data_IF_889217214960
#
_entry.id   IF_889217214960
#
_cell.length_a   1.000
_cell.length_b   1.000
_cell.length_c   1.000
_cell.angle_alpha   90.00
_cell.angle_beta   90.00
_cell.angle_gamma   90.00
#
_symmetry.space_group_name_H-M   'P 1'
#
loop_
_entity.id
_entity.type
_entity.pdbx_description
1 polymer ?
#
# COMPACT_ATOMS: atom_id res chain seq x y z
N UNK A 1 -64.23 19.25 15.14
CA UNK A 1 -63.19 19.06 13.98
C UNK A 1 -61.93 19.36 14.38
N UNK A 2 -60.89 19.06 14.79
CA UNK A 2 -60.03 19.08 15.29
C UNK A 2 -59.11 18.66 13.78
N UNK A 3 -58.16 19.59 13.67
CA UNK A 3 -57.47 19.51 12.42
C UNK A 3 -56.15 18.28 12.58
N UNK A 4 -55.90 17.46 11.24
CA UNK A 4 -54.86 16.53 11.95
C UNK A 4 -53.22 16.86 11.17
N UNK A 5 -53.16 18.31 10.59
CA UNK A 5 -51.68 18.33 9.85
C UNK A 5 -51.23 19.07 10.73
N UNK A 6 -50.94 19.75 12.08
CA UNK A 6 -50.29 19.92 12.74
C UNK A 6 -48.76 18.55 13.51
N UNK A 7 -49.30 17.82 13.71
CA UNK A 7 -48.56 16.24 14.10
C UNK A 7 -47.48 16.27 12.78
N UNK A 8 -48.22 15.54 11.51
CA UNK A 8 -47.38 15.13 10.92
C UNK A 8 -45.99 15.96 10.35
N UNK A 9 -46.82 17.64 10.23
CA UNK A 9 -45.95 18.81 9.92
C UNK A 9 -44.27 18.44 10.54
N UNK A 10 -43.90 18.19 12.03
CA UNK A 10 -43.46 18.11 12.84
C UNK A 10 -42.70 17.20 12.72
N UNK A 11 -43.18 15.94 12.55
CA UNK A 11 -42.48 14.59 12.31
C UNK A 11 -41.69 14.54 11.16
N UNK A 12 -42.36 15.39 10.01
CA UNK A 12 -41.85 15.54 8.62
C UNK A 12 -40.53 16.26 8.69
N UNK A 13 -40.22 17.43 9.78
CA UNK A 13 -39.54 18.44 9.12
C UNK A 13 -38.32 18.25 10.42
N UNK A 14 -38.62 17.27 11.67
CA UNK A 14 -37.54 16.25 12.30
C UNK A 14 -36.61 15.83 11.50
N UNK A 15 -37.49 14.99 10.81
CA UNK A 15 -36.43 13.64 9.42
C UNK A 15 -35.74 14.86 8.42
N UNK A 16 -36.44 15.78 7.94
CA UNK A 16 -35.23 16.51 7.14
C UNK A 16 -34.23 16.79 8.14
N UNK A 17 -34.62 17.53 8.63
CA UNK A 17 -33.16 18.35 9.68
C UNK A 17 -32.13 17.36 10.15
N UNK A 18 -32.56 15.97 10.79
CA UNK A 18 -31.75 14.58 10.83
C UNK A 18 -31.57 14.32 10.02
N UNK A 19 -31.41 14.55 8.62
CA UNK A 19 -30.91 14.15 7.11
C UNK A 19 -29.93 15.03 7.18
N UNK A 20 -30.26 16.52 7.33
CA UNK A 20 -29.56 17.83 6.68
C UNK A 20 -28.48 17.70 7.93
N UNK A 21 -28.23 16.92 9.04
CA UNK A 21 -27.24 17.33 9.99
C UNK A 21 -26.55 15.77 9.36
N UNK A 22 -27.31 14.43 9.45
CA UNK A 22 -26.08 13.45 8.64
C UNK A 22 -24.87 14.13 7.50
N UNK A 23 -26.14 14.56 6.63
CA UNK A 23 -25.46 15.24 4.96
C UNK A 23 -23.82 16.38 5.61
N UNK A 24 -24.54 17.19 6.89
CA UNK A 24 -23.43 17.91 6.85
C UNK A 24 -22.28 17.02 7.66
N UNK A 25 -22.78 16.05 8.12
CA UNK A 25 -21.03 15.54 9.24
C UNK A 25 -20.43 14.34 8.32
N UNK A 26 -21.20 14.13 7.22
CA UNK A 26 -20.33 13.05 6.26
C UNK A 26 -19.91 14.50 5.01
N UNK A 27 -20.05 15.30 4.71
CA UNK A 27 -18.92 16.72 4.08
C UNK A 27 -18.32 16.59 5.04
N UNK A 28 -18.14 17.20 5.93
CA UNK A 28 -17.36 17.55 6.97
C UNK A 28 -16.18 16.96 7.48
N UNK A 29 -16.31 15.80 7.11
CA UNK A 29 -15.10 14.71 7.70
C UNK A 29 -14.68 14.16 6.06
N UNK A 30 -15.26 14.70 5.09
CA UNK A 30 -14.35 14.61 3.71
C UNK A 30 -13.20 15.82 3.85
N UNK A 31 -13.37 17.10 4.23
CA UNK A 31 -12.85 18.08 3.98
C UNK A 31 -11.37 17.98 5.30
N UNK A 32 -11.31 17.71 6.39
CA UNK A 32 -10.03 17.43 6.98
C UNK A 32 -9.09 16.34 6.89
N UNK A 33 -9.43 15.72 5.48
CA UNK A 33 -7.85 14.81 5.22
C UNK A 33 -6.77 15.60 4.42
N UNK A 34 -6.33 16.09 5.37
CA UNK A 34 -4.98 16.79 5.24
C UNK A 34 -3.78 15.46 4.33
N UNK A 35 -2.78 16.11 3.68
CA UNK A 35 -2.37 14.62 3.20
C UNK A 35 -1.24 13.75 3.79
N UNK A 36 -1.78 12.82 4.12
CA UNK A 36 -1.04 11.87 5.41
C UNK A 36 0.15 11.13 4.72
N UNK A 37 0.92 11.22 5.04
CA UNK A 37 2.07 10.93 5.04
C UNK A 37 2.75 9.64 5.00
N UNK A 38 3.46 9.52 4.14
CA UNK A 38 3.36 7.74 3.40
C UNK A 38 3.41 6.95 4.89
N UNK A 39 4.61 7.56 5.53
CA UNK A 39 4.70 6.36 6.54
C UNK A 39 5.21 7.52 8.22
N UNK A 40 5.52 7.47 9.05
CA UNK A 40 5.81 8.32 10.16
C UNK A 40 7.45 9.00 10.09
N UNK A 41 7.34 10.47 9.73
CA UNK A 41 8.77 11.15 9.23
C UNK A 41 9.38 10.51 7.92
N UNK A 42 8.25 10.38 7.08
CA UNK A 42 8.58 10.50 5.69
C UNK A 42 8.75 11.91 5.44
N UNK A 43 9.80 11.59 4.52
CA UNK A 43 10.60 13.51 3.80
C UNK A 43 10.73 13.55 2.30
N UNK A 44 10.51 14.60 2.08
CA UNK A 44 11.13 14.75 0.56
C UNK A 44 10.09 14.95 -0.62
N UNK A 45 9.84 14.34 -1.79
CA UNK A 45 9.07 14.93 -2.87
C UNK A 45 7.95 13.48 -2.46
N UNK A 46 8.64 12.01 -2.30
CA UNK A 46 8.01 11.21 -2.68
C UNK A 46 6.93 10.75 -0.73
N UNK A 47 6.96 11.97 0.27
CA UNK A 47 6.37 11.97 1.69
C UNK A 47 5.05 11.24 1.23
N UNK A 48 4.33 11.55 0.69
CA UNK A 48 2.72 11.48 0.38
C UNK A 48 2.20 10.60 -0.69
N UNK A 49 3.34 9.74 -0.93
CA UNK A 49 2.53 8.48 -1.25
C UNK A 49 1.68 7.81 -0.65
N UNK A 50 0.85 7.71 -1.44
CA UNK A 50 -0.14 6.60 -0.58
C UNK A 50 0.05 5.28 -0.55
N UNK A 51 0.96 4.77 -1.49
CA UNK A 51 1.59 3.33 -1.49
C UNK A 51 0.09 2.38 -2.16
N UNK A 52 0.18 1.27 -0.92
CA UNK A 52 -1.04 -0.12 -1.32
C UNK A 52 -2.41 0.71 -0.06
N UNK A 53 -2.18 1.40 0.25
CA UNK A 53 -3.52 1.98 1.62
C UNK A 53 -4.57 1.77 0.41
N UNK A 54 -5.43 1.00 1.24
CA UNK A 54 -6.90 1.14 0.75
C UNK A 54 -6.75 -0.51 -0.20
N UNK A 55 -5.80 -1.02 -0.47
CA UNK A 55 -5.55 -2.55 -0.84
C UNK A 55 -5.43 -3.78 -0.87
N UNK A 56 -5.13 -4.71 -1.25
CA UNK A 56 -5.30 -5.94 -0.62
C UNK A 56 -3.83 -6.48 -0.20
N UNK A 57 -4.07 -7.30 0.99
CA UNK A 57 -2.84 -7.79 1.87
C UNK A 57 -2.53 -8.79 0.51
N UNK A 58 -1.16 -8.74 0.63
CA UNK A 58 -0.48 -9.78 -0.03
C UNK A 58 0.66 -10.38 1.14
N UNK A 59 0.70 -11.44 1.17
CA UNK A 59 1.48 -12.28 2.28
C UNK A 59 2.73 -13.25 1.08
N UNK A 60 3.85 -12.77 1.35
CA UNK A 60 5.29 -13.28 1.17
C UNK A 60 5.25 -14.47 2.03
N UNK A 61 5.42 -15.95 1.42
CA UNK A 61 4.80 -17.07 2.77
C UNK A 61 6.11 -17.92 2.27
N UNK A 62 7.57 -17.42 1.11
CA UNK A 62 8.59 -18.46 0.90
C UNK A 62 8.97 -17.75 0.39
N UNK A 63 10.33 -18.39 0.24
CA UNK A 63 11.76 -17.46 -0.77
C UNK A 63 12.28 -17.69 -1.62
N UNK A 64 11.25 -18.12 -2.37
CA UNK A 64 11.27 -18.74 -4.15
C UNK A 64 11.36 -17.46 -4.40
N UNK A 65 12.12 -17.50 -5.77
CA UNK A 65 12.17 -15.90 -6.72
C UNK A 65 10.74 -15.75 -7.63
N UNK A 66 9.90 -17.14 -7.81
CA UNK A 66 9.00 -17.22 -8.81
C UNK A 66 7.56 -17.97 -7.58
N UNK A 67 6.17 -18.19 -8.59
CA UNK A 67 5.16 -18.99 -8.58
C UNK A 67 4.93 -17.96 -7.05
N UNK A 68 3.12 -19.25 -6.78
CA UNK A 68 2.48 -18.46 -5.39
C UNK A 68 3.02 -18.36 -4.24
N UNK A 69 3.03 -17.41 -3.52
CA UNK A 69 3.43 -16.97 -2.21
C UNK A 69 5.18 -16.50 -2.28
N UNK A 70 5.65 -15.99 -3.38
CA UNK A 70 7.23 -15.56 -3.64
C UNK A 70 6.19 -14.24 -3.64
N UNK A 71 7.81 -13.47 -3.62
CA UNK A 71 7.42 -11.68 -3.65
C UNK A 71 7.21 -11.43 -4.85
N UNK A 72 7.93 -11.97 -6.47
CA UNK A 72 7.86 -11.59 -7.17
C UNK A 72 6.26 -11.90 -7.96
N UNK A 73 5.05 -12.55 -7.60
CA UNK A 73 3.75 -12.43 -7.53
C UNK A 73 3.34 -12.07 -6.45
N UNK A 74 3.68 -11.07 -5.52
CA UNK A 74 2.86 -9.98 -4.66
C UNK A 74 3.53 -8.77 -5.39
N UNK A 75 4.50 -8.96 -5.68
CA UNK A 75 4.73 -7.24 -7.00
C UNK A 75 4.57 -6.94 -7.95
N UNK A 76 4.18 -8.00 -8.89
CA UNK A 76 3.45 -8.02 -10.20
C UNK A 76 1.97 -8.08 -10.22
N UNK A 77 1.26 -8.76 -9.17
CA UNK A 77 -0.13 -8.53 -8.53
C UNK A 77 -0.59 -7.24 -9.47
N UNK A 78 -2.00 -7.01 -9.41
CA UNK A 78 -2.70 -5.94 -9.92
C UNK A 78 -2.98 -5.53 -8.95
N UNK A 79 -3.67 -3.73 -8.95
CA UNK A 79 -4.21 -3.14 -8.44
C UNK A 79 -3.65 -2.57 -6.96
N UNK A 80 -3.90 -1.69 -5.91
CA UNK A 80 -3.29 -1.37 -4.81
C UNK A 80 -3.46 -2.55 -3.93
N UNK A 81 -2.23 -2.85 -3.72
CA UNK A 81 -1.53 -4.02 -2.71
C UNK A 81 -0.67 -3.57 -1.18
N UNK A 82 -0.75 -4.02 -0.16
CA UNK A 82 0.21 -4.19 0.79
C UNK A 82 0.99 -5.44 1.00
N UNK A 83 2.16 -5.81 0.26
CA UNK A 83 3.10 -7.03 0.95
C UNK A 83 3.97 -7.10 2.30
N UNK A 84 3.47 -8.06 2.71
CA UNK A 84 3.71 -8.29 4.17
C UNK A 84 4.52 -9.49 3.89
N UNK A 85 5.32 -10.01 5.11
CA UNK A 85 6.16 -11.11 4.92
C UNK A 85 5.67 -11.97 5.82
N UNK A 86 5.48 -13.04 5.93
CA UNK A 86 5.88 -14.43 6.85
C UNK A 86 6.84 -14.99 7.40
N UNK A 87 8.10 -14.73 6.44
CA UNK A 87 9.47 -15.41 6.71
C UNK A 87 10.34 -14.66 6.25
N UNK A 88 11.19 -14.91 6.64
CA UNK A 88 12.76 -13.92 6.90
C UNK A 88 13.34 -14.94 5.81
N UNK A 89 15.00 -14.23 5.27
CA UNK A 89 15.93 -14.85 4.97
C UNK A 89 16.15 -14.06 3.86
N UNK A 90 16.91 -14.66 2.54
CA UNK A 90 17.45 -13.97 1.89
C UNK A 90 16.71 -14.85 0.51
N UNK A 91 15.76 -13.50 -0.44
CA UNK A 91 15.65 -14.33 -1.71
C UNK A 91 16.55 -14.36 -2.85
N UNK A 92 17.24 -15.43 -3.26
CA UNK A 92 17.42 -15.14 -4.74
C UNK A 92 17.15 -15.15 -6.06
N UNK A 93 17.25 -13.95 -6.62
CA UNK A 93 16.66 -13.76 -8.07
C UNK A 93 17.41 -14.29 -9.18
N UNK A 94 16.56 -14.67 -10.08
CA UNK A 94 16.74 -15.21 -10.94
C UNK A 94 16.66 -14.44 -12.25
N UNK A 95 15.90 -13.31 -12.23
CA UNK A 95 16.00 -11.85 -13.01
C UNK A 95 15.44 -10.48 -12.07
N UNK A 96 15.74 -9.49 -12.54
CA UNK A 96 15.07 -8.32 -11.97
C UNK A 96 14.01 -7.86 -11.60
N UNK A 97 14.00 -8.29 -10.26
CA UNK A 97 12.49 -7.70 -9.76
C UNK A 97 11.59 -6.40 -10.04
N UNK A 98 11.07 -6.27 -10.53
CA UNK A 98 10.49 -5.43 -10.89
C UNK A 98 8.94 -5.24 -10.66
N UNK A 99 8.87 -3.78 -10.05
CA UNK A 99 7.53 -3.43 -9.37
C UNK A 99 7.06 -2.45 -10.78
N UNK A 100 6.20 -2.70 -11.42
CA UNK A 100 5.89 -2.13 -12.62
C UNK A 100 3.66 -1.41 -12.34
N UNK A 101 3.32 -2.60 -11.75
CA UNK A 101 1.94 -1.77 -10.96
C UNK A 101 1.96 -1.12 -10.16
N UNK A 102 1.25 0.27 -9.97
CA UNK A 102 1.52 1.34 -9.03
C UNK A 102 0.42 0.77 -8.15
N UNK A 103 0.72 1.87 -7.22
CA UNK A 103 -0.12 1.58 -5.51
C UNK A 103 0.47 0.45 -4.99
N UNK A 104 1.67 0.06 -4.57
CA UNK A 104 2.18 -0.36 -3.39
C UNK A 104 2.79 -0.34 -2.08
N UNK A 105 2.68 -0.82 -1.38
CA UNK A 105 3.25 -0.97 -0.21
C UNK A 105 4.14 -2.07 0.18
N UNK A 106 5.64 -2.18 0.24
CA UNK A 106 6.66 -3.23 0.37
C UNK A 106 6.94 -3.27 1.54
N UNK A 107 6.23 -3.54 2.99
CA UNK A 107 6.51 -3.39 4.09
C UNK A 107 7.58 -4.32 5.31
N UNK A 108 8.79 -4.40 4.64
CA UNK A 108 10.07 -5.25 5.09
C UNK A 108 9.94 -5.43 6.16
N UNK A 109 10.03 -4.61 7.55
CA UNK A 109 9.65 -4.38 8.58
C UNK A 109 8.53 -5.54 9.28
N UNK A 110 7.26 -6.85 8.39
CA UNK A 110 6.50 -7.41 8.88
C UNK A 110 7.52 -8.62 8.72
N UNK A 111 8.58 -9.03 8.09
CA UNK A 111 9.17 -9.69 8.76
C UNK A 111 9.76 -10.37 9.53
N UNK A 112 9.88 -11.60 10.24
CA UNK A 112 10.25 -11.86 11.53
C UNK A 112 11.84 -12.03 11.31
N UNK A 113 12.06 -12.41 12.68
CA UNK A 113 13.93 -12.12 12.78
C UNK A 113 14.43 -11.37 11.79
N UNK A 114 15.56 -11.90 10.88
CA UNK A 114 16.71 -10.48 10.48
C UNK A 114 15.82 -10.64 9.10
N UNK A 115 14.79 -10.44 8.89
CA UNK A 115 14.20 -9.96 7.83
C UNK A 115 14.29 -10.20 6.25
N UNK A 116 14.24 -9.52 5.30
CA UNK A 116 14.68 -9.85 4.21
C UNK A 116 15.27 -9.02 3.20
N UNK A 117 16.52 -10.41 2.69
CA UNK A 117 17.54 -9.87 1.64
C UNK A 117 17.20 -10.13 0.16
N UNK A 118 17.59 -9.34 -0.91
CA UNK A 118 17.55 -9.50 -1.77
C UNK A 118 18.56 -10.15 -2.58
N UNK A 119 19.03 -10.82 -3.38
CA UNK A 119 20.28 -11.41 -3.77
C UNK A 119 20.44 -11.39 -5.58
N UNK A 120 21.40 -11.20 -6.05
CA UNK A 120 22.11 -12.13 -7.39
C UNK A 120 21.49 -11.03 -8.38
N UNK A 121 19.98 -10.02 -8.54
CA UNK A 121 19.68 -9.31 -9.57
C UNK A 121 19.28 -8.05 -8.78
N UNK A 122 18.99 -6.81 -9.12
CA UNK A 122 18.22 -5.61 -9.17
C UNK A 122 16.62 -5.88 -8.78
N UNK A 123 16.46 -5.10 -7.75
CA UNK A 123 15.40 -4.28 -7.37
C UNK A 123 14.88 -3.33 -8.69
N UNK A 124 13.96 -3.31 -9.29
CA UNK A 124 13.69 -1.77 -10.31
C UNK A 124 12.24 -1.71 -9.70
N UNK A 125 12.37 -0.68 -9.53
CA UNK A 125 10.60 0.89 -8.90
C UNK A 125 10.59 1.22 -10.63
N UNK A 126 9.52 1.05 -11.23
CA UNK A 126 9.37 1.47 -12.27
C UNK A 126 7.71 1.42 -12.45
N UNK A 127 7.26 1.92 -11.30
CA UNK A 127 5.40 2.56 -10.98
C UNK A 127 5.24 3.83 -10.32
N UNK A 128 4.14 4.22 -10.38
CA UNK A 128 3.38 5.01 -10.05
C UNK A 128 2.70 4.59 -8.22
N UNK A 129 3.69 5.70 -6.96
CA UNK A 129 2.76 6.14 -5.85
C UNK A 129 3.45 4.15 -5.41
N UNK A 130 4.40 4.12 -5.13
CA UNK A 130 5.24 2.69 -4.54
C UNK A 130 5.93 3.27 -3.09
N UNK A 131 5.70 2.49 -2.22
CA UNK A 131 6.55 2.50 -0.72
C UNK A 131 7.47 1.39 -0.64
N UNK A 132 8.85 1.16 -0.74
CA UNK A 132 9.36 -0.04 -0.39
C UNK A 132 10.08 0.30 0.79
N UNK A 133 10.48 -0.39 1.62
CA UNK A 133 10.71 -0.30 3.45
C UNK A 133 11.38 -1.29 3.79
N UNK A 134 12.25 -1.13 4.76
CA UNK A 134 13.09 -2.22 5.77
C UNK A 134 13.46 -3.55 4.08
N UNK A 135 13.83 -3.55 3.46
CA UNK A 135 14.64 -4.40 2.42
C UNK A 135 16.23 -4.04 2.71
N UNK A 136 16.86 -5.40 2.52
CA UNK A 136 18.23 -5.53 1.93
C UNK A 136 18.50 -5.78 0.67
N UNK A 137 19.56 -5.13 0.34
CA UNK A 137 19.30 -5.65 -1.56
C UNK A 137 20.91 -5.69 -1.71
N UNK A 138 21.66 -6.52 -1.65
CA UNK A 138 22.75 -7.42 -1.70
C UNK A 138 23.35 -8.21 -3.16
N UNK A 139 23.41 -7.07 -4.07
CA UNK A 139 23.39 -7.44 -5.63
C UNK A 139 24.65 -8.65 -6.01
N UNK A 140 26.01 -8.78 -5.54
CA UNK A 140 26.89 -9.20 -5.78
C UNK A 140 27.37 -9.22 -6.69
N UNK A 141 28.13 -10.28 -7.37
CA UNK A 141 28.84 -10.39 -8.38
C UNK A 141 28.17 -11.85 -9.92
N UNK A 142 27.24 -12.32 -8.79
CA UNK A 142 27.12 -13.78 -9.24
C UNK A 142 26.09 -13.94 -10.71
N UNK A 143 25.58 -12.94 -10.76
CA UNK A 143 25.05 -12.60 -12.22
C UNK A 143 25.69 -12.61 -13.82
N UNK A 144 26.73 -11.72 -13.22
CA UNK A 144 27.80 -11.34 -14.61
C UNK A 144 27.62 -9.83 -15.19
N UNK A 145 26.22 -9.66 -14.36
CA UNK A 145 25.74 -8.35 -15.13
C UNK A 145 26.42 -6.64 -13.90
N UNK A 146 26.72 -5.98 -14.75
CA UNK A 146 26.62 -4.73 -14.66
C UNK A 146 25.43 -3.81 -14.20
N UNK A 147 24.98 -3.67 -12.80
CA UNK A 147 23.70 -3.51 -12.21
C UNK A 147 24.14 -2.50 -11.41
N UNK A 148 22.62 -1.88 -10.92
CA UNK A 148 22.93 -0.98 -9.64
C UNK A 148 21.71 -2.00 -8.96
N UNK A 149 22.18 -2.09 -7.61
CA UNK A 149 20.89 -2.29 -6.74
C UNK A 149 19.58 -2.31 -6.38
N UNK A 150 19.31 -0.92 -6.57
CA UNK A 150 18.39 -0.62 -6.74
C UNK A 150 18.49 0.33 -7.43
N UNK A 151 17.50 0.43 -8.39
CA UNK A 151 16.78 1.46 -9.62
C UNK A 151 15.31 2.15 -9.38
N UNK A 152 15.29 3.11 -9.59
CA UNK A 152 14.24 4.24 -9.60
C UNK A 152 13.67 4.63 -10.68
N UNK A 153 12.85 4.50 -11.44
CA UNK A 153 12.59 5.21 -13.04
C UNK A 153 11.45 5.90 -13.16
#
# INVERSE_FOLDING_TARGET
MKSPTVHVAKFTISRLLVIGLLSFVALSNSILRGAQLAFPGAEGFGRFSQGGRGGQLRFVTNLNDSGPGSLRAAVEAEGPRIVLFKVSGTIELQSTLRILNPRITVAGQSAPGDGICLRRFALNISADDAVVRFLRVRLGDEAGKLMDGIDVS
#
